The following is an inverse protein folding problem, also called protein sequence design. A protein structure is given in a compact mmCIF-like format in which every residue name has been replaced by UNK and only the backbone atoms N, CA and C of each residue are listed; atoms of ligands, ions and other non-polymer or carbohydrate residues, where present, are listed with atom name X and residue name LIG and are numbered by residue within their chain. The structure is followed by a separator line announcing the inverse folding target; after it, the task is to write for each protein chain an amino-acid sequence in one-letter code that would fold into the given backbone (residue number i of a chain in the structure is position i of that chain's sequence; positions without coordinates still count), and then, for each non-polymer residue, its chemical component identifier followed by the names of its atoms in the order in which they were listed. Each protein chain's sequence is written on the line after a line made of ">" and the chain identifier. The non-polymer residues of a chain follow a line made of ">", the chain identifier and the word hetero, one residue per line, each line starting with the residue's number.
data_IF_653327475144
#
_entry.id   IF_653327475144
#
_cell.length_a   1.000
_cell.length_b   1.000
_cell.length_c   1.000
_cell.angle_alpha   90.00
_cell.angle_beta   90.00
_cell.angle_gamma   90.00
#
_symmetry.space_group_name_H-M   'P 1'
#
loop_
_entity.id
_entity.type
_entity.pdbx_description
1 polymer ?
#
# COMPACT_ATOMS: atom_id res chain seq x y z
N UNK A 1 6.20 -16.06 8.82
CA UNK A 1 5.80 -15.51 9.68
C UNK A 1 3.95 -15.87 9.44
N UNK A 2 3.43 -16.70 9.77
CA UNK A 2 2.30 -17.12 9.75
C UNK A 2 0.89 -16.01 9.81
N UNK A 3 -0.06 -15.72 9.09
CA UNK A 3 -1.18 -15.01 9.64
C UNK A 3 -2.23 -16.20 8.99
N UNK A 4 -2.55 -16.38 9.77
CA UNK A 4 -4.08 -16.91 9.61
C UNK A 4 -5.12 -16.18 9.94
N UNK A 5 -6.19 -16.12 9.32
CA UNK A 5 -6.81 -15.49 9.23
C UNK A 5 -8.19 -16.77 9.06
N UNK A 6 -8.26 -17.23 10.44
CA UNK A 6 -9.88 -17.69 10.49
C UNK A 6 -11.18 -16.91 10.76
N UNK A 7 -12.00 -17.09 9.38
CA UNK A 7 -13.37 -16.61 9.56
C UNK A 7 -14.72 -17.41 10.48
N UNK A 8 -14.82 -17.59 11.20
CA UNK A 8 -15.60 -18.41 12.05
C UNK A 8 -17.01 -18.08 11.17
N UNK A 9 -17.35 -19.70 10.13
CA UNK A 9 -18.68 -19.33 9.44
C UNK A 9 -19.77 -19.27 10.35
N UNK A 10 -20.94 -18.21 9.72
CA UNK A 10 -22.26 -17.80 10.40
C UNK A 10 -22.73 -17.76 9.32
N UNK A 11 -23.48 -18.94 8.20
CA UNK A 11 -23.83 -18.15 7.31
C UNK A 11 -25.11 -16.98 7.09
N UNK A 12 -25.27 -16.23 5.85
CA UNK A 12 -26.61 -16.16 5.47
C UNK A 12 -25.69 -15.59 3.80
N UNK A 13 -26.39 -16.28 2.63
CA UNK A 13 -26.13 -15.77 1.37
C UNK A 13 -27.04 -14.75 1.38
N UNK A 14 -26.66 -13.18 0.80
CA UNK A 14 -27.19 -12.84 0.32
C UNK A 14 -26.08 -12.06 -1.28
N UNK A 15 -26.68 -12.37 -2.44
CA UNK A 15 -26.21 -12.18 -3.81
C UNK A 15 -26.57 -11.11 -4.11
N UNK A 16 -25.37 -10.38 -4.26
CA UNK A 16 -25.38 -8.96 -4.44
C UNK A 16 -24.17 -9.08 -4.73
N UNK A 17 -23.87 -8.98 -5.99
CA UNK A 17 -22.57 -8.97 -6.53
C UNK A 17 -22.04 -7.63 -6.70
N UNK A 18 -20.88 -7.29 -5.37
CA UNK A 18 -19.87 -6.28 -5.48
C UNK A 18 -18.85 -7.06 -5.40
N UNK A 19 -17.91 -7.59 -6.50
CA UNK A 19 -16.53 -7.76 -6.89
C UNK A 19 -15.91 -7.10 -6.10
N UNK A 20 -15.67 -7.23 -4.81
CA UNK A 20 -14.69 -7.47 -3.70
C UNK A 20 -13.03 -7.77 -4.19
N UNK A 21 -12.81 -6.90 -5.09
CA UNK A 21 -11.39 -7.11 -5.31
C UNK A 21 -10.51 -7.10 -3.95
N UNK A 22 -10.24 -8.16 -2.91
CA UNK A 22 -9.88 -8.42 -2.01
C UNK A 22 -7.99 -8.02 -2.27
N UNK A 23 -7.30 -6.35 -2.03
CA UNK A 23 -5.99 -6.01 -2.33
C UNK A 23 -5.13 -6.84 -1.22
N UNK A 24 -4.47 -7.62 -1.44
CA UNK A 24 -3.30 -8.18 -0.40
C UNK A 24 -2.07 -7.69 -0.55
N UNK A 25 -2.04 -6.85 0.45
CA UNK A 25 -0.45 -6.07 0.26
C UNK A 25 0.39 -6.87 1.18
N UNK A 26 1.77 -6.94 0.18
CA UNK A 26 2.82 -7.86 0.56
C UNK A 26 3.33 -7.71 1.91
N UNK A 27 4.85 -7.72 2.50
CA UNK A 27 4.93 -7.76 4.11
C UNK A 27 5.20 -6.09 4.63
N UNK A 28 4.88 -6.33 5.96
CA UNK A 28 5.10 -4.69 6.01
C UNK A 28 6.56 -3.82 6.28
N UNK A 29 7.31 -4.68 6.34
CA UNK A 29 9.26 -4.34 5.85
C UNK A 29 9.73 -4.79 4.27
N UNK A 30 10.44 -4.06 3.41
CA UNK A 30 11.07 -4.89 2.62
C UNK A 30 11.44 -6.03 2.94
N UNK A 31 11.97 -6.74 2.31
CA UNK A 31 12.74 -8.16 2.58
C UNK A 31 14.39 -7.87 1.30
N UNK A 32 15.23 -8.24 2.35
CA UNK A 32 16.41 -8.42 1.83
C UNK A 32 16.79 -9.41 2.38
N UNK A 33 17.20 -10.28 0.45
CA UNK A 33 17.23 -11.79 0.61
C UNK A 33 18.81 -12.22 -0.10
N UNK A 34 19.33 -13.31 0.02
CA UNK A 34 20.10 -13.41 -0.44
C UNK A 34 19.85 -14.89 -1.03
N UNK A 35 19.83 -15.73 -1.99
CA UNK A 35 18.86 -16.98 -2.31
C UNK A 35 17.65 -16.96 -3.14
N UNK A 36 17.40 -17.89 -2.69
CA UNK A 36 15.48 -18.05 -3.03
C UNK A 36 14.60 -17.01 -1.91
N UNK A 37 13.02 -16.54 -2.67
CA UNK A 37 11.92 -15.96 -2.05
C UNK A 37 10.98 -16.85 -2.13
N UNK A 38 9.81 -17.74 -1.73
CA UNK A 38 8.52 -18.39 -2.23
C UNK A 38 7.82 -17.37 -1.77
N UNK A 39 6.53 -16.87 -2.84
CA UNK A 39 5.22 -16.07 -2.68
C UNK A 39 4.13 -17.54 -2.38
N UNK A 40 3.77 -17.49 -1.35
CA UNK A 40 2.86 -18.21 -1.41
C UNK A 40 1.13 -17.79 -1.15
N UNK A 41 0.48 -18.06 -2.04
CA UNK A 41 -1.04 -17.83 -1.89
C UNK A 41 -1.86 -19.03 -1.38
N UNK A 42 -2.07 -18.82 -0.40
CA UNK A 42 -3.43 -20.10 0.43
C UNK A 42 -4.43 -19.90 0.17
N UNK A 43 -5.74 -21.00 -0.99
CA UNK A 43 -6.67 -20.73 -0.76
C UNK A 43 -7.68 -21.12 0.21
N UNK A 44 -7.25 -22.24 0.14
CA UNK A 44 -7.79 -23.17 1.33
C UNK A 44 -6.64 -24.22 1.77
N UNK A 45 -7.32 -24.86 2.75
CA UNK A 45 -6.44 -26.05 3.40
C UNK A 45 -5.93 -26.88 2.10
N UNK A 46 -6.04 -27.35 1.13
CA UNK A 46 -6.00 -28.93 0.65
C UNK A 46 -5.25 -27.77 -1.42
N UNK A 47 -4.83 -26.23 -1.16
CA UNK A 47 -4.79 -25.37 -2.48
C UNK A 47 -4.27 -24.02 -2.31
N UNK A 48 -3.00 -24.01 -2.58
CA UNK A 48 -2.35 -23.55 -2.57
C UNK A 48 -1.66 -22.69 -4.19
N UNK A 49 -1.24 -22.01 -4.76
CA UNK A 49 -0.56 -21.23 -5.69
C UNK A 49 1.14 -20.53 -4.88
N UNK A 50 1.82 -21.12 -5.91
CA UNK A 50 3.37 -20.71 -5.28
C UNK A 50 3.91 -20.20 -6.38
N UNK A 51 4.89 -18.84 -6.54
CA UNK A 51 5.77 -18.30 -7.06
C UNK A 51 7.43 -18.55 -6.22
N UNK A 52 7.95 -19.26 -6.64
CA UNK A 52 9.09 -19.37 -6.13
C UNK A 52 10.60 -18.34 -7.37
N UNK A 53 10.96 -17.50 -6.51
CA UNK A 53 12.20 -16.74 -6.80
C UNK A 53 13.48 -17.11 -6.71
N UNK A 54 13.97 -17.48 -7.50
CA UNK A 54 15.71 -17.56 -7.22
C UNK A 54 16.44 -16.69 -8.13
N UNK A 55 16.93 -15.93 -6.56
CA UNK A 55 17.68 -14.42 -6.97
C UNK A 55 19.09 -14.71 -7.64
N UNK A 56 19.70 -15.72 -7.61
CA UNK A 56 21.31 -16.34 -8.29
C UNK A 56 21.02 -17.08 -9.59
N UNK A 57 19.52 -17.04 -10.12
CA UNK A 57 19.37 -17.29 -11.43
C UNK A 57 19.21 -16.32 -12.26
N UNK A 58 20.21 -16.19 -13.40
CA UNK A 58 20.31 -15.38 -14.48
C UNK A 58 19.66 -15.18 -15.44
N UNK A 59 18.25 -15.42 -15.30
CA UNK A 59 16.62 -15.48 -15.87
C UNK A 59 16.12 -14.50 -14.98
N UNK A 60 16.38 -14.47 -13.71
CA UNK A 60 15.69 -13.81 -12.82
C UNK A 60 15.61 -12.11 -13.19
N UNK A 61 14.26 -11.57 -13.24
CA UNK A 61 14.22 -9.79 -13.74
C UNK A 61 14.65 -9.00 -12.67
N UNK A 62 15.33 -8.56 -12.83
CA UNK A 62 15.73 -7.60 -11.39
C UNK A 62 15.29 -5.58 -12.26
N UNK A 63 14.65 -4.95 -11.51
CA UNK A 63 14.26 -4.08 -11.43
C UNK A 63 13.40 -3.50 -12.52
N UNK A 64 12.62 -4.36 -12.70
CA UNK A 64 11.10 -4.08 -13.02
C UNK A 64 9.78 -4.71 -12.25
N UNK A 65 8.73 -4.42 -12.77
CA UNK A 65 7.38 -5.09 -12.56
C UNK A 65 7.12 -6.55 -13.28
N UNK A 66 7.45 -7.35 -12.45
CA UNK A 66 6.72 -8.61 -13.02
C UNK A 66 5.02 -8.69 -12.46
N UNK A 67 4.10 -9.44 -13.25
CA UNK A 67 2.94 -9.85 -12.97
C UNK A 67 2.53 -10.88 -13.48
N UNK A 68 2.07 -11.85 -12.50
CA UNK A 68 2.08 -13.29 -12.12
C UNK A 68 0.54 -13.60 -12.16
N UNK A 69 -0.62 -14.55 -12.97
CA UNK A 69 -1.08 -15.02 -12.56
C UNK A 69 -0.96 -16.25 -11.22
N UNK A 70 -1.73 -16.26 -10.17
CA UNK A 70 -1.67 -17.30 -8.97
C UNK A 70 -2.94 -17.85 -9.32
N UNK A 71 -2.93 -18.95 -9.56
CA UNK A 71 -4.22 -19.95 -9.56
C UNK A 71 -4.01 -21.35 -8.96
N UNK A 72 -4.33 -21.98 -8.34
CA UNK A 72 -4.48 -23.21 -8.02
C UNK A 72 -5.36 -24.28 -9.19
N UNK A 73 -4.84 -25.16 -9.29
CA UNK A 73 -5.21 -26.01 -11.03
C UNK A 73 -6.34 -26.79 -10.46
N UNK A 74 -6.99 -26.80 -9.74
CA UNK A 74 -8.14 -27.60 -9.06
C UNK A 74 -9.57 -26.28 -9.58
N UNK A 75 -10.63 -27.30 -10.09
CA UNK A 75 -11.75 -26.04 -10.45
C UNK A 75 -12.46 -25.46 -10.00
N UNK A 76 -12.42 -24.40 -10.02
CA UNK A 76 -13.56 -23.35 -9.38
C UNK A 76 -12.84 -22.21 -8.20
N UNK A 77 -11.69 -22.45 -8.33
CA UNK A 77 -11.07 -21.41 -7.07
C UNK A 77 -10.41 -20.27 -8.22
N UNK A 78 -10.50 -19.10 -7.04
CA UNK A 78 -10.43 -17.77 -7.83
C UNK A 78 -9.25 -17.50 -7.80
N UNK A 79 -8.85 -17.04 -9.05
CA UNK A 79 -7.28 -16.76 -9.12
C UNK A 79 -6.67 -15.28 -8.29
N UNK A 80 -5.43 -15.38 -7.95
CA UNK A 80 -5.20 -13.81 -7.83
C UNK A 80 -4.00 -13.19 -8.80
N UNK A 81 -4.29 -12.03 -8.80
CA UNK A 81 -2.93 -11.30 -10.12
C UNK A 81 -1.77 -10.78 -8.64
N UNK A 82 -0.82 -11.50 -8.97
CA UNK A 82 0.00 -11.01 -8.11
C UNK A 82 1.20 -9.70 -8.83
N UNK A 83 1.13 -8.94 -8.42
CA UNK A 83 2.19 -7.80 -8.92
C UNK A 83 3.74 -7.40 -8.02
N UNK A 84 5.30 -7.87 -8.60
CA UNK A 84 6.46 -7.90 -7.15
C UNK A 84 7.36 -7.21 -8.26
N UNK A 85 8.53 -7.04 -7.36
CA UNK A 85 9.56 -5.95 -8.24
C UNK A 85 11.00 -6.86 -7.53
N UNK A 86 12.05 -7.35 -7.72
CA UNK A 86 12.86 -7.73 -7.01
C UNK A 86 13.52 -6.44 -6.69
N UNK A 87 14.74 -6.02 -6.83
CA UNK A 87 15.25 -4.60 -6.62
C UNK A 87 16.51 -4.84 -6.51
N UNK A 88 18.08 -4.62 -7.21
CA UNK A 88 19.00 -5.19 -6.83
C UNK A 88 19.96 -4.11 -6.16
N UNK A 89 19.71 -2.57 -6.19
CA UNK A 89 20.05 -1.77 -5.32
C UNK A 89 19.20 -0.86 -4.96
N UNK A 90 18.04 -1.27 -4.18
CA UNK A 90 17.10 -0.91 -3.40
C UNK A 90 17.49 0.01 -2.30
N UNK A 91 16.50 0.95 -1.53
CA UNK A 91 16.37 1.35 -0.50
C UNK A 91 15.09 1.15 0.10
N UNK A 92 15.27 1.48 1.49
CA UNK A 92 13.80 1.41 2.28
C UNK A 92 13.27 3.05 2.02
N UNK A 93 12.07 2.77 1.83
CA UNK A 93 11.40 4.40 1.93
C UNK A 93 10.17 4.09 2.81
N UNK A 94 10.37 4.69 3.92
CA UNK A 94 9.10 4.86 5.08
C UNK A 94 8.73 5.90 4.94
N UNK A 95 6.92 6.12 4.37
CA UNK A 95 6.30 6.75 4.28
C UNK A 95 5.97 7.11 5.81
N UNK A 96 5.22 8.35 6.15
CA UNK A 96 4.55 8.77 7.17
C UNK A 96 3.53 10.08 6.41
N UNK A 97 2.20 9.74 6.81
CA UNK A 97 1.31 11.13 6.46
C UNK A 97 0.69 11.43 7.54
N UNK A 98 1.05 12.63 7.87
CA UNK A 98 0.49 13.75 8.62
C UNK A 98 -0.84 14.47 8.38
N UNK A 99 -2.24 14.46 8.95
CA UNK A 99 -3.11 15.17 8.75
C UNK A 99 -3.40 16.71 9.43
N UNK A 100 -3.24 17.57 8.49
CA UNK A 100 -3.50 19.07 9.99
C UNK A 100 -4.79 19.61 9.24
N UNK A 101 -6.04 19.51 9.79
CA UNK A 101 -7.17 19.77 9.53
C UNK A 101 -7.55 21.13 10.15
N UNK A 102 -7.87 22.15 9.00
CA UNK A 102 -8.49 23.93 9.76
C UNK A 102 -9.10 23.76 10.68
N UNK A 103 -10.64 23.15 10.36
CA UNK A 103 -11.98 22.64 10.71
C UNK A 103 -12.05 21.75 12.05
N UNK A 104 -12.89 22.38 13.29
CA UNK A 104 -12.98 21.36 14.02
C UNK A 104 -14.17 20.31 13.93
N UNK A 105 -14.77 20.83 13.23
CA UNK A 105 -16.24 19.85 13.44
C UNK A 105 -16.60 18.68 12.15
N UNK A 106 -15.84 18.29 11.75
CA UNK A 106 -15.94 17.49 10.66
C UNK A 106 -14.28 16.52 10.84
N UNK A 107 -14.20 15.64 12.18
CA UNK A 107 -12.74 14.94 11.85
C UNK A 107 -12.72 13.53 11.19
N UNK A 108 -14.11 13.60 10.07
CA UNK A 108 -13.73 12.07 9.31
C UNK A 108 -13.71 12.53 7.95
N UNK A 109 -12.48 11.84 7.38
CA UNK A 109 -12.05 12.08 5.73
C UNK A 109 -12.24 10.61 5.08
N UNK A 110 -11.83 11.15 3.92
CA UNK A 110 -12.13 9.89 3.05
C UNK A 110 -10.99 9.91 1.88
N UNK A 111 -10.55 9.28 0.73
CA UNK A 111 -9.92 9.36 -0.27
C UNK A 111 -8.65 8.05 -0.51
N UNK A 112 -7.73 8.59 -0.67
CA UNK A 112 -6.60 7.69 -1.42
C UNK A 112 -5.58 8.38 -1.12
N UNK A 113 -4.36 7.44 -0.72
CA UNK A 113 -2.79 7.68 -1.20
C UNK A 113 -2.34 6.47 -1.57
N UNK A 114 -1.31 6.66 -2.48
CA UNK A 114 -1.11 5.96 -3.55
C UNK A 114 0.76 6.40 -3.71
N UNK A 115 1.36 5.59 -3.48
CA UNK A 115 3.27 5.52 -3.56
C UNK A 115 3.16 5.49 -5.22
N UNK A 116 4.05 5.92 -6.33
CA UNK A 116 3.97 5.39 -7.60
C UNK A 116 5.58 5.72 -7.83
N UNK A 117 5.78 4.66 -8.61
CA UNK A 117 7.44 4.77 -8.73
C UNK A 117 7.13 4.11 -10.51
N UNK A 118 8.45 4.24 -10.83
CA UNK A 118 8.62 2.94 -12.52
C UNK A 118 7.76 1.56 -12.72
N UNK A 119 8.24 1.03 -10.89
CA UNK A 119 8.05 -0.17 -11.00
C UNK A 119 6.73 -0.54 -10.67
N UNK A 120 5.36 0.75 -10.39
CA UNK A 120 4.02 0.55 -10.33
C UNK A 120 3.61 1.32 -9.33
N UNK A 121 2.23 1.25 -9.01
CA UNK A 121 1.45 1.86 -8.09
C UNK A 121 1.40 0.80 -6.73
N UNK A 122 1.59 1.25 -5.68
CA UNK A 122 0.86 0.76 -4.25
C UNK A 122 -0.11 1.73 -3.55
N UNK A 123 -0.83 1.26 -3.15
CA UNK A 123 -1.78 2.03 -2.13
C UNK A 123 -1.48 1.64 -0.98
N UNK A 124 -1.93 3.09 -0.50
CA UNK A 124 -0.34 2.92 1.05
C UNK A 124 -2.38 3.27 1.79
N UNK A 125 -3.26 3.86 1.48
CA UNK A 125 -4.35 4.26 1.62
C UNK A 125 -5.38 4.43 1.30
N UNK A 126 -6.82 3.39 1.46
CA UNK A 126 -7.58 4.20 0.90
C UNK A 126 -8.81 3.52 1.69
N UNK A 127 -9.89 4.84 1.43
CA UNK A 127 -11.32 4.18 2.53
C UNK A 127 -12.22 5.30 1.67
N UNK A 128 -13.55 4.72 1.22
CA UNK A 128 -14.57 5.17 0.76
C UNK A 128 -15.79 5.74 1.81
N UNK A 129 -16.35 6.73 1.27
CA UNK A 129 -17.02 7.79 1.96
C UNK A 129 -18.55 6.84 2.65
N UNK A 130 -19.04 5.71 2.40
CA UNK A 130 -19.90 5.48 2.50
C UNK A 130 -19.91 4.02 3.62
N UNK A 131 -18.27 3.58 4.10
CA UNK A 131 -18.30 2.36 4.83
C UNK A 131 -16.99 2.56 6.17
N UNK A 132 -16.49 3.74 5.95
CA UNK A 132 -14.95 3.97 6.90
C UNK A 132 -14.97 5.34 7.42
N UNK A 133 -15.30 6.00 7.83
CA UNK A 133 -15.26 7.52 8.95
C UNK A 133 -14.34 6.78 9.63
N UNK A 134 -13.57 7.28 9.33
CA UNK A 134 -11.92 6.93 10.43
C UNK A 134 -12.23 8.59 11.33
N UNK A 135 -12.75 8.28 12.43
CA UNK A 135 -12.80 9.02 13.20
C UNK A 135 -11.25 8.84 13.61
N UNK A 136 -10.55 9.99 13.12
CA UNK A 136 -9.49 10.04 13.87
C UNK A 136 -9.74 11.53 15.02
N UNK A 137 -9.52 11.83 16.14
CA UNK A 137 -10.21 11.90 17.29
C UNK A 137 -10.25 13.61 17.22
N UNK A 138 -10.50 14.66 17.91
CA UNK A 138 -11.11 15.96 18.05
C UNK A 138 -9.79 16.62 18.54
N UNK A 139 -8.81 16.31 18.37
CA UNK A 139 -7.15 17.13 19.07
C UNK A 139 -6.97 17.92 18.22
N UNK A 140 -6.59 19.28 18.29
CA UNK A 140 -6.05 20.51 17.77
C UNK A 140 -4.22 19.91 17.02
N UNK A 141 -3.91 18.78 17.41
CA UNK A 141 -3.00 18.32 16.75
C UNK A 141 -2.89 17.80 15.59
N UNK A 142 -1.54 17.62 14.78
CA UNK A 142 -1.99 16.63 13.67
C UNK A 142 -2.19 15.42 13.94
N UNK A 143 -2.67 14.84 12.64
CA UNK A 143 -2.81 13.51 13.18
C UNK A 143 -2.03 12.36 12.30
N UNK A 144 -1.71 11.12 12.63
CA UNK A 144 -1.11 10.69 11.59
C UNK A 144 -2.17 9.53 10.70
N UNK A 145 -2.35 9.58 9.34
CA UNK A 145 -3.11 8.12 8.85
C UNK A 145 -2.46 7.30 8.52
N UNK A 146 -3.66 6.16 9.22
CA UNK A 146 -2.65 4.87 9.16
C UNK A 146 -2.60 4.33 7.62
N UNK A 147 -1.71 3.61 7.15
CA UNK A 147 -1.32 3.11 6.33
C UNK A 147 -1.80 2.28 6.09
N UNK A 148 -2.02 1.11 5.40
CA UNK A 148 -2.11 -0.63 4.97
C UNK A 148 -0.81 -0.90 4.69
N UNK A 149 0.11 0.04 3.87
CA UNK A 149 1.82 0.15 3.94
C UNK A 149 2.47 1.25 4.35
N UNK A 150 3.40 1.49 4.76
CA UNK A 150 4.06 2.27 5.26
C UNK A 150 5.44 1.91 4.27
N UNK A 151 6.29 1.13 4.38
CA UNK A 151 7.79 0.96 3.55
C UNK A 151 8.09 0.51 2.56
N UNK A 152 8.37 1.14 1.32
CA UNK A 152 8.50 0.75 0.04
C UNK A 152 10.05 0.41 -0.14
N UNK A 153 10.28 -0.69 -1.20
CA UNK A 153 11.28 -1.39 -1.91
C UNK A 153 11.36 0.37 -2.83
N UNK A 154 12.39 1.04 -3.35
CA UNK A 154 12.58 1.88 -4.17
C UNK A 154 13.83 1.62 -4.73
N UNK A 155 14.23 1.62 -6.16
CA UNK A 155 15.85 1.52 -6.74
C UNK A 155 16.56 2.97 -6.26
N UNK A 156 17.74 2.80 -5.88
CA UNK A 156 18.26 4.03 -5.57
C UNK A 156 18.64 5.45 -6.50
N UNK A 157 18.64 4.59 -7.15
CA UNK A 157 18.92 5.63 -8.86
C UNK A 157 17.75 6.15 -9.16
N UNK A 158 16.29 6.05 -8.26
CA UNK A 158 15.06 6.27 -9.12
C UNK A 158 14.66 7.25 -8.15
N UNK A 159 12.64 7.74 -8.39
CA UNK A 159 12.00 8.64 -7.39
C UNK A 159 11.18 8.03 -7.00
N UNK A 160 10.62 8.56 -5.80
CA UNK A 160 9.33 7.67 -5.29
C UNK A 160 8.54 9.13 -5.67
N UNK A 161 7.08 8.98 -6.16
CA UNK A 161 5.83 10.11 -5.87
C UNK A 161 4.84 9.56 -4.93
N UNK A 162 4.09 10.57 -4.02
CA UNK A 162 3.54 10.51 -3.08
C UNK A 162 2.13 11.20 -3.83
N UNK A 163 1.20 10.27 -4.62
CA UNK A 163 -0.03 11.22 -4.61
C UNK A 163 -0.85 11.14 -3.41
N UNK A 164 -1.43 11.97 -3.13
CA UNK A 164 -2.60 12.39 -1.87
C UNK A 164 -3.76 13.06 -2.46
N UNK A 165 -5.11 12.15 -2.36
CA UNK A 165 -6.20 13.24 -2.28
C UNK A 165 -7.24 12.60 -1.77
N UNK A 166 -7.82 13.31 -0.85
CA UNK A 166 -8.48 13.75 0.82
C UNK A 166 -9.93 14.22 0.61
N UNK A 167 -10.41 14.04 0.94
CA UNK A 167 -11.98 14.91 1.19
C UNK A 167 -12.24 14.51 2.49
N UNK A 168 -13.24 15.46 2.79
CA UNK A 168 -14.03 15.67 4.30
C UNK A 168 -15.41 15.12 3.86
N UNK A 169 -16.29 14.44 4.48
CA UNK A 169 -17.47 13.67 4.78
C UNK A 169 -18.57 14.18 4.00
N UNK A 170 -18.53 15.72 3.90
CA UNK A 170 -18.98 16.93 2.93
C UNK A 170 -18.89 16.83 1.79
N UNK A 171 -17.91 16.41 1.10
CA UNK A 171 -17.59 15.92 -0.26
C UNK A 171 -16.56 17.47 -0.72
N UNK A 172 -16.15 17.99 0.26
CA UNK A 172 -15.58 19.23 -0.28
C UNK A 172 -13.68 18.58 0.28
N UNK A 173 -13.06 19.10 -1.06
CA UNK A 173 -11.59 18.37 -1.18
C UNK A 173 -10.95 19.03 0.24
N UNK A 174 -10.06 18.21 0.82
CA UNK A 174 -9.24 18.36 1.72
C UNK A 174 -7.69 18.98 1.53
N UNK A 175 -7.41 18.37 0.51
CA UNK A 175 -6.03 17.92 -0.47
C UNK A 175 -6.01 17.55 -1.59
N UNK A 176 -5.05 17.90 -2.49
CA UNK A 176 -5.13 17.08 -3.40
C UNK A 176 -3.93 17.57 -3.64
N UNK A 177 -3.06 16.50 -4.07
CA UNK A 177 -1.44 17.02 -4.59
C UNK A 177 -0.47 15.69 -4.97
N UNK A 178 0.91 15.92 -5.31
CA UNK A 178 1.75 15.23 -5.93
C UNK A 178 3.28 15.33 -5.03
N UNK A 179 3.80 14.30 -4.44
CA UNK A 179 5.06 15.03 -3.71
C UNK A 179 5.95 13.95 -4.45
N UNK A 180 6.84 14.65 -5.01
CA UNK A 180 8.22 13.54 -6.05
C UNK A 180 9.39 14.10 -5.32
N UNK A 181 10.15 12.58 -4.58
CA UNK A 181 11.39 12.66 -3.58
C UNK A 181 12.13 11.50 -4.33
N UNK A 182 13.46 12.36 -4.94
CA UNK A 182 14.41 10.99 -5.12
C UNK A 182 15.00 10.37 -4.36
N UNK A 183 15.44 8.71 -4.38
CA UNK A 183 16.00 7.87 -3.16
C UNK A 183 17.67 8.96 -2.85
N UNK A 184 17.69 8.68 -1.47
CA UNK A 184 18.96 9.14 -1.28
C UNK A 184 19.10 8.77 0.17
N UNK A 185 20.09 7.55 0.14
CA UNK A 185 20.25 6.95 2.00
C UNK A 185 20.39 8.11 2.74
N UNK A 186 20.09 7.69 4.59
CA UNK A 186 20.28 7.84 5.55
C UNK A 186 19.89 9.69 5.27
N UNK A 187 18.72 9.66 4.17
CA UNK A 187 18.25 11.08 4.70
C UNK A 187 16.82 10.61 4.96
N UNK A 188 16.28 12.32 5.19
CA UNK A 188 14.48 12.58 5.22
C UNK A 188 14.08 13.59 4.02
N UNK A 189 12.77 13.81 4.21
CA UNK A 189 12.13 14.75 3.19
C UNK A 189 10.69 14.92 3.53
N UNK A 190 10.22 15.89 4.06
CA UNK A 190 9.08 16.57 4.76
C UNK A 190 8.32 17.25 3.81
N UNK A 191 7.59 17.34 3.22
CA UNK A 191 6.78 17.99 2.30
C UNK A 191 5.06 18.44 2.75
N UNK A 192 5.67 19.51 2.58
CA UNK A 192 3.30 20.30 2.93
C UNK A 192 2.79 19.97 1.64
N UNK A 193 1.92 19.77 1.38
CA UNK A 193 0.45 19.72 0.67
C UNK A 193 -0.35 20.73 0.84
N UNK A 194 -0.64 21.75 0.81
CA UNK A 194 -1.62 22.65 1.03
C UNK A 194 -2.89 22.41 0.27
N UNK A 195 -3.86 22.39 0.65
CA UNK A 195 -5.30 22.76 0.38
C UNK A 195 -6.24 23.56 0.68
N UNK A 196 -7.74 23.66 0.08
CA UNK A 196 -8.43 24.66 0.61
C UNK A 196 -8.99 24.72 2.36
N UNK A 197 -9.05 23.14 2.56
CA UNK A 197 -9.24 23.28 3.77
C UNK A 197 -8.58 21.99 4.76
N UNK A 198 -7.17 22.19 4.31
CA UNK A 198 -6.23 21.30 5.06
C UNK A 198 -5.10 21.75 4.77
N UNK A 199 -4.16 20.93 5.25
CA UNK A 199 -2.54 20.65 4.57
C UNK A 199 -2.63 19.25 4.95
N UNK A 200 -1.55 18.27 4.48
CA UNK A 200 -0.75 17.48 4.72
C UNK A 200 0.79 17.51 4.56
N UNK A 201 1.45 16.56 5.56
CA UNK A 201 2.83 16.57 5.41
C UNK A 201 2.62 15.01 5.00
N UNK A 202 3.69 14.83 4.24
CA UNK A 202 4.40 13.48 3.81
C UNK A 202 5.64 14.00 4.14
N UNK A 203 6.04 12.51 5.27
CA UNK A 203 7.03 12.67 5.22
C UNK A 203 7.91 11.04 5.17
N UNK A 204 9.19 11.24 3.99
CA UNK A 204 9.87 10.22 3.50
C UNK A 204 11.46 10.16 4.08
N UNK A 205 11.16 8.63 5.05
CA UNK A 205 12.86 8.25 5.16
C UNK A 205 13.44 7.35 4.75
N UNK A 206 14.66 7.48 4.52
CA UNK A 206 15.27 6.48 3.28
C UNK A 206 16.50 6.27 4.05
N UNK A 207 16.26 4.61 4.45
CA UNK A 207 17.39 3.91 4.75
C UNK A 207 17.56 2.49 4.10
N UNK A 208 18.82 2.06 4.42
CA UNK A 208 19.28 0.66 3.61
C UNK A 208 18.50 -0.73 4.03
#
# INVERSE_FOLDING_TARGET
>A
MRVSHQHSNSGTHQNGGNDRRLVLTGPYRVISVDGCVLIEYNIDDHCHAEILLDIDDPSTKHDEAVTAELGCTCDNHPKAVVTYALVSNGVEAIVEVKLHQRRRDNNTFYGRIIACSYLGEVVLFETDNEKSTLLIGSSQEPKIIPLARSVLAVPLDSSLQIEVDLWNHSNDKIVKGLVTCQAHLNSNHVVHLDGDNGQVDVKITWSD
#
